data_IF_230974636459
#
_entry.id   IF_230974636459
#
_cell.length_a   1.000
_cell.length_b   1.000
_cell.length_c   1.000
_cell.angle_alpha   90.00
_cell.angle_beta   90.00
_cell.angle_gamma   90.00
#
_symmetry.space_group_name_H-M   'P 1'
#
loop_
_entity.id
_entity.type
_entity.pdbx_description
1 polymer ?
#
# COMPACT_ATOMS: atom_id res chain seq x y z
N UNK A 1 38.62 39.45 -43.16
CA UNK A 1 39.77 38.38 -42.82
C UNK A 1 39.24 38.22 -41.08
N UNK A 2 39.21 36.75 -41.04
CA UNK A 2 37.78 35.95 -39.83
C UNK A 2 39.40 36.26 -38.72
N UNK A 3 39.13 36.35 -37.73
CA UNK A 3 39.72 35.87 -36.28
C UNK A 3 38.86 35.77 -35.04
N UNK A 4 37.82 34.81 -35.17
CA UNK A 4 37.51 34.52 -33.71
C UNK A 4 38.30 33.76 -32.81
N UNK A 5 38.07 34.24 -31.92
CA UNK A 5 38.75 34.01 -30.41
C UNK A 5 37.46 33.63 -29.43
N UNK A 6 37.23 32.44 -29.38
CA UNK A 6 36.98 31.66 -27.98
C UNK A 6 36.41 32.04 -26.68
N UNK A 7 34.17 32.32 -27.33
CA UNK A 7 33.21 31.86 -26.21
C UNK A 7 34.04 30.51 -25.58
N UNK A 8 33.89 29.97 -23.97
CA UNK A 8 34.31 28.70 -23.72
C UNK A 8 32.48 28.48 -23.04
N UNK A 9 31.61 27.72 -24.31
CA UNK A 9 30.56 27.32 -23.67
C UNK A 9 30.85 25.74 -22.59
N UNK A 10 30.83 26.02 -21.35
CA UNK A 10 30.81 24.50 -20.28
C UNK A 10 29.56 23.88 -20.83
N UNK A 11 29.81 22.34 -21.80
CA UNK A 11 28.91 21.47 -21.26
C UNK A 11 29.46 20.50 -20.50
N UNK A 12 28.94 20.75 -19.50
CA UNK A 12 28.64 19.77 -17.91
C UNK A 12 27.51 18.67 -18.60
N UNK A 13 28.36 17.28 -19.54
CA UNK A 13 27.50 16.35 -19.61
C UNK A 13 27.89 15.62 -18.21
N UNK A 14 27.18 15.29 -17.61
CA UNK A 14 27.44 14.86 -16.09
C UNK A 14 27.00 13.14 -16.52
N UNK A 15 28.11 12.77 -16.83
CA UNK A 15 28.57 11.02 -17.51
C UNK A 15 28.25 10.66 -15.81
N UNK A 16 27.08 10.22 -15.54
CA UNK A 16 26.58 9.30 -14.49
C UNK A 16 26.94 7.63 -14.89
N UNK A 17 28.24 7.57 -15.59
CA UNK A 17 28.21 5.69 -15.84
C UNK A 17 27.97 4.80 -14.57
N UNK A 18 27.47 4.02 -15.17
CA UNK A 18 26.31 3.14 -14.35
C UNK A 18 27.27 2.04 -15.28
N UNK A 19 27.70 1.71 -14.57
CA UNK A 19 28.72 0.26 -14.91
C UNK A 19 27.68 -0.76 -14.90
N UNK A 20 27.35 -1.51 -15.93
CA UNK A 20 26.33 -2.08 -16.15
C UNK A 20 27.44 -3.67 -15.77
N UNK A 21 27.24 -4.28 -14.86
CA UNK A 21 28.19 -5.64 -13.93
C UNK A 21 27.04 -7.19 -14.60
N UNK A 22 28.01 -7.36 -15.68
CA UNK A 22 27.09 -8.75 -16.36
C UNK A 22 27.05 -9.97 -15.32
N UNK A 23 26.29 -10.13 -14.43
CA UNK A 23 25.66 -10.96 -13.86
C UNK A 23 26.31 -12.06 -13.80
N UNK A 24 26.59 -12.64 -15.12
CA UNK A 24 27.54 -14.15 -15.15
C UNK A 24 28.77 -13.70 -14.94
N UNK A 25 29.44 -12.80 -15.16
CA UNK A 25 31.19 -12.59 -14.18
C UNK A 25 30.42 -12.72 -12.90
N UNK A 26 29.99 -12.10 -12.32
CA UNK A 26 29.99 -12.22 -10.63
C UNK A 26 29.49 -13.65 -10.18
N UNK A 27 29.23 -14.59 -11.15
CA UNK A 27 28.92 -16.21 -10.99
C UNK A 27 30.24 -17.23 -11.34
N UNK A 28 31.13 -16.31 -12.08
CA UNK A 28 31.98 -17.21 -12.51
C UNK A 28 33.60 -17.21 -11.34
N UNK A 29 33.04 -16.92 -9.99
CA UNK A 29 34.26 -16.56 -9.23
C UNK A 29 34.53 -18.33 -8.93
N UNK A 30 36.13 -19.14 -9.22
CA UNK A 30 36.19 -20.32 -9.06
C UNK A 30 35.94 -20.53 -7.03
N UNK A 31 35.19 -21.21 -6.90
CA UNK A 31 34.93 -21.91 -5.60
C UNK A 31 34.98 -23.13 -5.73
N UNK A 32 36.29 -23.81 -5.40
CA UNK A 32 36.91 -25.31 -4.55
C UNK A 32 36.88 -24.84 -3.16
N UNK A 33 36.45 -24.17 -2.72
CA UNK A 33 36.06 -24.02 -1.32
C UNK A 33 34.52 -25.36 -0.83
N UNK A 34 35.14 -25.70 0.62
CA UNK A 34 34.42 -27.11 0.82
C UNK A 34 33.32 -26.14 2.21
N UNK A 35 33.28 -25.32 1.87
CA UNK A 35 32.83 -24.18 2.61
C UNK A 35 31.25 -24.01 2.30
N UNK A 36 30.39 -24.51 2.53
CA UNK A 36 28.72 -23.61 1.65
C UNK A 36 28.66 -22.44 2.62
N UNK A 37 28.90 -21.23 1.45
CA UNK A 37 28.31 -19.71 2.85
C UNK A 37 27.06 -19.81 2.06
N UNK A 38 26.10 -19.73 2.88
CA UNK A 38 24.44 -19.08 2.29
C UNK A 38 24.69 -17.95 2.15
N UNK A 39 24.12 -17.29 1.10
CA UNK A 39 23.68 -15.85 0.75
C UNK A 39 23.28 -15.13 2.11
N UNK A 40 23.51 -13.90 2.17
CA UNK A 40 22.67 -13.19 3.26
C UNK A 40 21.22 -13.40 3.13
N UNK A 41 20.56 -13.69 4.72
CA UNK A 41 19.08 -13.61 4.24
C UNK A 41 18.91 -12.14 4.28
N UNK A 42 17.99 -12.00 3.20
CA UNK A 42 17.03 -10.68 3.30
C UNK A 42 15.81 -11.03 3.80
N UNK A 43 15.10 -9.45 4.08
CA UNK A 43 14.04 -9.69 5.04
C UNK A 43 12.79 -9.83 3.62
N UNK A 44 11.61 -10.45 4.02
CA UNK A 44 10.66 -10.08 2.95
C UNK A 44 9.94 -8.38 3.02
N UNK A 45 10.46 -8.41 1.69
CA UNK A 45 9.86 -6.49 1.14
C UNK A 45 8.29 -5.72 1.51
N UNK A 46 7.23 -7.13 1.93
CA UNK A 46 6.19 -7.40 1.78
C UNK A 46 6.20 -6.93 3.42
N UNK A 47 6.74 -7.82 4.19
CA UNK A 47 6.95 -7.63 5.67
C UNK A 47 7.49 -6.37 5.99
N UNK A 48 8.46 -6.08 5.42
CA UNK A 48 9.32 -4.78 5.95
C UNK A 48 8.09 -3.37 5.84
N UNK A 49 7.57 -3.19 4.60
CA UNK A 49 6.08 -2.63 3.70
C UNK A 49 5.05 -2.36 4.68
N UNK A 50 4.63 -3.71 5.13
CA UNK A 50 3.27 -3.87 6.21
C UNK A 50 3.96 -3.37 7.69
N UNK A 51 5.00 -3.05 8.37
CA UNK A 51 5.49 -2.92 9.21
C UNK A 51 6.00 -1.19 9.52
N UNK A 52 6.11 -1.11 8.31
CA UNK A 52 6.05 0.67 7.93
C UNK A 52 4.73 0.93 8.41
N UNK A 53 3.97 0.71 7.50
CA UNK A 53 2.22 0.97 7.28
C UNK A 53 1.48 0.88 8.56
N UNK A 54 1.88 -0.27 9.63
CA UNK A 54 1.07 -0.33 10.75
C UNK A 54 1.80 0.80 11.81
N UNK A 55 3.26 0.87 11.87
CA UNK A 55 3.77 1.87 12.58
C UNK A 55 3.13 3.57 12.23
N UNK A 56 2.89 3.51 11.53
CA UNK A 56 2.45 4.56 10.40
C UNK A 56 1.25 5.20 10.84
N UNK A 57 0.00 4.11 10.73
CA UNK A 57 -0.54 4.10 11.09
C UNK A 57 -1.25 4.27 12.47
N UNK A 58 -0.42 3.88 13.49
CA UNK A 58 -0.61 3.87 15.20
C UNK A 58 -0.12 5.37 15.18
N UNK A 59 0.48 6.19 14.17
CA UNK A 59 0.87 7.49 14.55
C UNK A 59 -0.44 8.16 14.18
N UNK A 60 -1.29 7.89 12.87
CA UNK A 60 -2.31 8.44 13.26
C UNK A 60 -3.52 8.69 13.99
N UNK A 61 -3.27 7.36 14.86
CA UNK A 61 -4.43 7.22 16.04
C UNK A 61 -4.40 8.15 16.86
N UNK A 62 -2.77 9.24 16.92
CA UNK A 62 -2.51 10.25 17.87
C UNK A 62 -4.34 11.21 18.01
N UNK A 63 -4.57 11.35 16.76
CA UNK A 63 -5.80 12.04 16.63
C UNK A 63 -7.27 11.70 16.87
N UNK A 64 -7.64 11.90 17.90
CA UNK A 64 -8.32 11.56 19.07
C UNK A 64 -10.13 11.15 18.23
N UNK A 65 -9.97 12.30 17.82
CA UNK A 65 -11.21 12.54 16.11
C UNK A 65 -11.32 11.47 15.28
N UNK A 66 -10.37 10.96 14.16
CA UNK A 66 -9.91 10.40 14.14
C UNK A 66 -10.00 8.87 14.15
N UNK A 67 -9.43 8.75 15.37
CA UNK A 67 -9.61 7.15 16.73
C UNK A 67 -10.39 6.93 16.83
N UNK A 68 -11.53 7.93 17.64
CA UNK A 68 -12.83 7.22 18.06
C UNK A 68 -13.77 6.78 16.53
N UNK A 69 -13.77 7.66 15.49
CA UNK A 69 -14.49 7.33 14.00
C UNK A 69 -13.96 6.22 14.13
N UNK A 70 -12.48 5.87 13.54
CA UNK A 70 -12.12 4.28 13.50
C UNK A 70 -12.17 3.34 14.33
N UNK A 71 -12.58 3.53 15.51
CA UNK A 71 -12.87 1.90 16.50
C UNK A 71 -14.46 2.30 16.46
N UNK A 72 -15.17 2.86 16.09
CA UNK A 72 -16.76 2.85 16.42
C UNK A 72 -16.68 2.26 14.84
N UNK A 73 -16.19 2.06 13.85
CA UNK A 73 -16.66 1.85 12.19
C UNK A 73 -15.91 0.54 12.40
N UNK A 74 -14.36 0.29 12.50
CA UNK A 74 -14.00 -0.99 12.89
C UNK A 74 -14.88 -2.08 13.63
N UNK A 75 -15.08 -1.52 15.05
CA UNK A 75 -16.11 -2.33 15.75
C UNK A 75 -16.99 -3.11 14.53
N UNK A 76 -17.82 -2.21 13.98
CA UNK A 76 -19.27 -2.93 13.48
C UNK A 76 -18.66 -3.15 11.88
N UNK A 77 -17.58 -3.19 11.54
CA UNK A 77 -16.77 -4.21 10.71
C UNK A 77 -16.80 -5.51 10.83
N UNK A 78 -15.65 -5.63 12.07
CA UNK A 78 -15.36 -6.69 12.82
C UNK A 78 -17.00 -7.81 12.91
N UNK A 79 -17.94 -6.85 13.66
CA UNK A 79 -18.98 -7.79 13.93
C UNK A 79 -19.88 -8.12 12.87
N UNK A 80 -19.45 -7.44 11.34
CA UNK A 80 -20.28 -8.07 10.44
C UNK A 80 -19.31 -9.34 9.90
N UNK A 81 -18.18 -8.93 9.76
CA UNK A 81 -17.29 -9.99 9.43
C UNK A 81 -17.55 -11.24 10.57
N UNK A 82 -17.65 -10.99 11.65
CA UNK A 82 -17.49 -12.17 12.25
C UNK A 82 -18.97 -13.33 12.18
N UNK A 83 -20.01 -12.32 11.83
CA UNK A 83 -21.29 -12.48 11.24
C UNK A 83 -21.40 -13.37 10.14
N UNK A 84 -20.56 -12.97 9.20
CA UNK A 84 -20.29 -13.79 7.73
C UNK A 84 -19.30 -14.87 7.88
N UNK A 85 -18.65 -14.78 8.81
CA UNK A 85 -18.00 -16.18 8.92
C UNK A 85 -18.61 -17.45 10.05
N UNK A 86 -19.56 -16.57 10.92
CA UNK A 86 -20.32 -17.53 11.54
C UNK A 86 -20.69 -19.21 10.78
N UNK A 87 -21.02 -19.34 9.45
CA UNK A 87 -21.62 -20.09 8.39
C UNK A 87 -21.38 -20.05 6.87
N UNK A 88 -21.22 -20.69 5.87
CA UNK A 88 -21.16 -20.70 4.61
C UNK A 88 -22.64 -19.71 4.35
N UNK A 89 -23.88 -20.49 4.69
CA UNK A 89 -24.97 -19.84 4.53
C UNK A 89 -25.32 -18.26 4.86
N UNK A 90 -24.40 -17.69 5.57
CA UNK A 90 -24.41 -16.67 6.34
C UNK A 90 -23.36 -15.79 5.16
N UNK A 91 -22.88 -15.92 4.92
CA UNK A 91 -21.41 -15.44 4.05
C UNK A 91 -22.21 -15.47 2.72
N UNK A 92 -23.11 -16.47 2.14
CA UNK A 92 -23.38 -16.73 0.66
C UNK A 92 -24.87 -15.54 0.99
N UNK A 93 -25.39 -15.53 2.01
CA UNK A 93 -26.50 -14.40 1.77
C UNK A 93 -25.65 -13.05 2.04
N UNK A 94 -24.90 -12.79 2.40
CA UNK A 94 -24.11 -10.90 2.66
C UNK A 94 -23.59 -11.30 1.70
N UNK A 95 -23.14 -11.80 0.44
CA UNK A 95 -22.69 -11.66 -0.48
C UNK A 95 -23.40 -11.50 -1.70
N UNK A 96 -25.06 -12.17 -1.43
CA UNK A 96 -25.67 -12.02 -2.80
C UNK A 96 -26.19 -10.33 -1.99
N UNK A 97 -26.50 -9.67 -1.26
CA UNK A 97 -26.69 -8.71 -0.60
C UNK A 97 -25.76 -7.66 -1.33
N UNK A 98 -24.48 -7.89 -1.13
CA UNK A 98 -23.54 -6.36 -1.28
C UNK A 98 -23.28 -6.71 -3.34
N UNK A 99 -23.89 -8.04 -3.98
CA UNK A 99 -23.45 -7.93 -5.37
C UNK A 99 -24.63 -7.66 -5.96
N UNK A 100 -25.83 -8.20 -5.90
CA UNK A 100 -27.04 -7.37 -5.59
C UNK A 100 -27.90 -5.81 -5.67
N UNK A 101 -26.95 -5.18 -4.49
CA UNK A 101 -27.16 -3.69 -3.88
C UNK A 101 -25.96 -3.17 -4.35
N UNK A 102 -25.10 -3.42 -5.25
CA UNK A 102 -24.06 -2.66 -6.20
C UNK A 102 -24.33 -1.08 -6.62
N UNK A 103 -25.67 -1.19 -7.14
CA UNK A 103 -25.96 0.19 -7.77
C UNK A 103 -26.97 1.21 -6.81
N UNK A 104 -27.02 0.56 -4.99
CA UNK A 104 -27.39 1.64 -4.06
C UNK A 104 -26.41 1.80 -3.62
N UNK A 105 -26.47 3.28 -2.49
CA UNK A 105 -25.80 4.03 -2.39
C UNK A 105 -25.45 3.53 -0.79
N UNK A 106 -26.40 2.56 -0.16
CA UNK A 106 -26.53 2.49 1.27
C UNK A 106 -26.28 0.50 1.48
N UNK A 107 -25.73 -0.29 -0.04
CA UNK A 107 -25.89 -1.73 0.43
C UNK A 107 -25.12 -2.28 1.67
N UNK A 108 -24.31 -1.60 2.07
CA UNK A 108 -23.63 -2.01 3.70
C UNK A 108 -24.76 -1.89 4.69
N UNK A 109 -25.48 -0.57 5.21
CA UNK A 109 -26.35 -0.68 5.80
C UNK A 109 -27.77 -1.93 5.62
N UNK A 110 -27.92 -2.29 4.94
CA UNK A 110 -28.82 -3.46 4.67
C UNK A 110 -28.17 -4.65 4.59
N UNK A 111 -26.72 -4.53 4.61
CA UNK A 111 -26.49 -5.85 5.05
C UNK A 111 -26.34 -5.93 6.78
N UNK A 112 -26.12 -4.98 7.08
CA UNK A 112 -25.92 -5.22 9.11
C UNK A 112 -27.76 -4.94 9.10
N UNK A 113 -28.61 -4.64 8.85
CA UNK A 113 -30.54 -4.72 9.15
C UNK A 113 -30.27 -6.67 8.94
N UNK A 114 -29.70 -7.27 8.07
CA UNK A 114 -29.78 -8.12 7.77
C UNK A 114 -29.34 -9.26 8.65
N UNK A 115 -28.05 -8.63 9.06
CA UNK A 115 -27.35 -9.41 10.05
C UNK A 115 -27.70 -8.99 11.82
N UNK A 116 -29.32 -8.18 11.70
CA UNK A 116 -29.34 -7.80 12.84
C UNK A 116 -28.42 -6.79 13.93
N UNK A 117 -27.67 -6.32 13.32
CA UNK A 117 -26.35 -5.54 13.77
C UNK A 117 -26.60 -3.87 13.62
N UNK A 118 -25.97 -3.24 14.44
CA UNK A 118 -25.94 -1.26 13.93
C UNK A 118 -25.81 -0.87 13.09
N UNK A 119 -26.88 -0.30 12.53
CA UNK A 119 -26.34 0.43 11.28
C UNK A 119 -25.30 1.60 11.37
N UNK A 120 -24.64 1.64 9.94
CA UNK A 120 -23.34 2.78 10.29
C UNK A 120 -23.57 4.23 9.84
N UNK A 121 -23.41 5.12 10.83
CA UNK A 121 -23.96 6.51 10.68
C UNK A 121 -23.01 7.14 9.01
N UNK A 122 -23.46 8.02 8.65
CA UNK A 122 -23.08 8.96 7.55
C UNK A 122 -21.60 9.01 7.91
N UNK A 123 -21.31 9.08 8.89
CA UNK A 123 -20.19 9.74 9.03
C UNK A 123 -19.07 8.51 8.97
N UNK A 124 -19.59 7.87 9.34
CA UNK A 124 -18.73 6.17 9.27
C UNK A 124 -18.50 5.86 7.77
N UNK A 125 -19.70 5.63 6.86
CA UNK A 125 -19.87 5.46 5.71
C UNK A 125 -18.69 6.97 4.90
N UNK A 126 -18.59 7.65 4.63
CA UNK A 126 -17.82 8.77 4.34
C UNK A 126 -16.62 8.11 4.63
N UNK A 127 -16.31 8.48 6.06
CA UNK A 127 -15.12 7.73 6.64
C UNK A 127 -14.45 6.48 5.86
N UNK A 128 -15.42 5.15 6.20
CA UNK A 128 -14.88 4.29 4.86
C UNK A 128 -14.71 4.45 4.05
N UNK A 129 -15.19 5.23 2.85
CA UNK A 129 -14.83 5.42 1.51
C UNK A 129 -13.58 6.21 1.63
N UNK A 130 -13.05 6.99 2.20
CA UNK A 130 -11.77 7.49 2.83
C UNK A 130 -11.27 6.57 2.94
N UNK A 131 -11.06 5.81 3.84
CA UNK A 131 -10.24 5.08 4.76
C UNK A 131 -9.81 4.06 3.39
N UNK A 132 -10.79 3.22 2.65
CA UNK A 132 -10.05 2.53 1.32
C UNK A 132 -9.75 3.07 0.47
N UNK A 133 -9.83 4.63 0.04
CA UNK A 133 -8.87 5.28 -0.85
C UNK A 133 -8.38 5.62 -0.31
N UNK A 134 -7.49 5.71 0.77
CA UNK A 134 -5.99 5.63 0.89
C UNK A 134 -5.56 4.79 1.67
N UNK A 135 -5.77 3.45 1.51
CA UNK A 135 -5.36 2.01 2.27
C UNK A 135 -4.58 1.57 0.92
N UNK A 136 -6.04 1.72 -0.27
CA UNK A 136 -5.83 0.79 -1.49
C UNK A 136 -4.66 0.28 -2.06
N UNK A 137 -3.91 1.78 -2.52
CA UNK A 137 -2.57 1.38 -3.13
C UNK A 137 -1.95 0.73 -2.18
N UNK A 138 -1.82 0.72 -0.98
CA UNK A 138 -0.94 0.18 -0.23
C UNK A 138 -1.39 -1.69 0.14
N UNK A 139 -2.76 -2.19 -0.05
CA UNK A 139 -3.23 -3.02 -0.18
C UNK A 139 -2.60 -3.94 -1.92
N UNK A 140 -3.11 -3.35 -3.01
CA UNK A 140 -2.28 -3.52 -3.89
C UNK A 140 -1.18 -3.65 -4.10
N UNK A 141 0.01 -2.83 -3.34
CA UNK A 141 1.65 -2.95 -3.08
C UNK A 141 1.61 -4.17 -2.46
N UNK A 142 0.96 -4.14 -1.49
CA UNK A 142 1.06 -5.67 -0.25
C UNK A 142 1.05 -7.17 -1.79
N UNK A 143 -0.04 -7.25 -2.15
CA UNK A 143 -0.98 -8.43 -2.88
C UNK A 143 -0.05 -8.54 -4.19
N UNK A 144 0.71 -7.42 -4.99
CA UNK A 144 1.75 -7.72 -5.98
C UNK A 144 2.93 -8.01 -5.27
N UNK A 145 3.57 -7.99 -4.13
CA UNK A 145 4.87 -8.19 -3.19
C UNK A 145 4.59 -9.71 -2.52
N UNK A 146 3.43 -9.73 -2.34
CA UNK A 146 3.44 -11.32 -1.85
C UNK A 146 3.08 -12.20 -2.65
N UNK A 147 2.41 -12.08 -3.94
CA UNK A 147 2.30 -12.83 -5.68
C UNK A 147 3.34 -13.72 -5.62
N UNK A 148 2.83 -14.94 -5.96
CA UNK A 148 3.61 -15.79 -6.17
C UNK A 148 4.42 -15.84 -7.42
N UNK A 149 3.30 -14.85 -8.52
CA UNK A 149 4.00 -14.25 -9.84
C UNK A 149 4.84 -13.32 -9.88
N UNK A 150 6.13 -13.62 -10.10
CA UNK A 150 6.98 -12.46 -10.63
C UNK A 150 7.30 -11.30 -9.54
N UNK A 151 7.80 -12.28 -8.82
CA UNK A 151 8.85 -12.32 -6.96
C UNK A 151 10.08 -12.32 -7.19
N UNK A 152 10.19 -11.03 -8.32
CA UNK A 152 11.94 -10.94 -9.02
C UNK A 152 12.34 -9.83 -7.97
N UNK A 153 12.92 -9.40 -7.43
CA UNK A 153 13.91 -8.45 -7.10
C UNK A 153 13.72 -6.92 -7.68
N UNK A 154 13.24 -7.55 -9.12
CA UNK A 154 13.20 -6.00 -10.40
C UNK A 154 11.28 -5.57 -10.00
N UNK A 155 11.07 -6.33 -9.51
CA UNK A 155 9.45 -5.73 -9.11
C UNK A 155 9.11 -5.26 -7.57
N UNK A 156 10.07 -5.21 -7.20
CA UNK A 156 10.04 -4.14 -5.61
C UNK A 156 10.39 -2.53 -6.13
N UNK A 157 11.40 -1.87 -6.75
CA UNK A 157 11.13 -0.55 -6.94
C UNK A 157 9.90 -0.18 -7.76
N UNK A 158 9.94 -0.67 -8.75
CA UNK A 158 8.41 -0.09 -9.90
C UNK A 158 7.44 -0.33 -8.86
N UNK A 159 7.49 -1.10 -7.80
CA UNK A 159 6.15 -1.24 -7.10
C UNK A 159 5.83 -0.16 -5.85
N UNK A 160 7.34 0.13 -5.45
CA UNK A 160 7.13 0.91 -4.40
C UNK A 160 7.14 2.60 -4.84
N UNK A 161 7.57 2.92 -6.39
CA UNK A 161 7.90 3.80 -6.89
C UNK A 161 6.27 4.27 -7.09
N UNK A 162 5.41 3.15 -7.65
CA UNK A 162 3.97 3.68 -7.85
C UNK A 162 3.55 3.62 -6.76
N UNK A 163 3.53 3.27 -5.57
CA UNK A 163 3.05 2.96 -4.04
C UNK A 163 3.11 4.56 -3.82
N UNK A 164 4.32 4.90 -3.97
CA UNK A 164 4.55 6.29 -3.20
C UNK A 164 3.85 7.46 -4.24
N UNK A 165 3.74 7.24 -5.56
CA UNK A 165 3.07 7.97 -6.65
C UNK A 165 1.43 8.02 -6.10
N UNK A 166 0.96 7.19 -6.29
CA UNK A 166 -0.52 6.77 -5.55
C UNK A 166 -0.84 7.09 -4.08
N UNK A 167 -0.19 7.06 -3.03
CA UNK A 167 -0.40 7.84 -2.12
C UNK A 167 -0.08 9.47 -2.04
N UNK A 168 0.98 10.29 -2.69
CA UNK A 168 0.55 11.67 -3.11
C UNK A 168 -0.27 11.89 -3.45
N UNK A 169 -1.01 11.68 -4.97
CA UNK A 169 -2.11 11.83 -5.11
C UNK A 169 -3.47 11.68 -4.61
N UNK A 170 -3.32 11.15 -2.91
CA UNK A 170 -4.22 11.21 -2.23
C UNK A 170 -4.39 12.41 -1.43
N UNK A 171 -3.00 12.62 -0.79
CA UNK A 171 -2.16 14.12 -0.23
C UNK A 171 -2.92 15.30 -1.39
N UNK A 172 -3.16 15.32 -2.31
CA UNK A 172 -3.94 16.38 -2.84
C UNK A 172 -5.46 16.58 -2.91
N UNK A 173 -5.96 15.34 -2.19
CA UNK A 173 -7.44 15.20 -2.10
C UNK A 173 -7.93 16.14 -0.84
N UNK A 174 -8.77 16.26 -0.64
CA UNK A 174 -9.67 16.98 0.35
C UNK A 174 -10.12 15.88 1.36
N UNK A 175 -9.50 15.34 1.93
CA UNK A 175 -10.10 14.39 2.86
C UNK A 175 -10.53 15.26 4.65
N UNK A 176 -12.01 14.56 4.43
CA UNK A 176 -12.37 15.12 5.98
C UNK A 176 -12.39 14.11 7.17
N UNK A 177 -12.11 13.33 7.17
CA UNK A 177 -11.57 12.08 8.02
C UNK A 177 -10.25 11.40 8.47
N UNK A 178 -9.79 11.04 7.15
CA UNK A 178 -8.51 10.49 7.01
C UNK A 178 -7.56 11.09 6.87
N UNK A 179 -7.31 12.52 7.07
CA UNK A 179 -6.29 13.41 7.09
C UNK A 179 -5.43 12.90 7.91
N UNK A 180 -5.32 12.28 8.87
CA UNK A 180 -4.37 11.91 9.88
C UNK A 180 -3.48 10.70 9.30
N UNK A 181 -4.11 10.09 8.15
CA UNK A 181 -3.10 9.06 7.94
C UNK A 181 -1.92 9.49 6.45
N UNK A 182 -2.14 10.67 5.94
CA UNK A 182 -1.29 11.02 4.95
C UNK A 182 0.18 10.87 5.75
N UNK A 183 0.43 10.81 7.00
CA UNK A 183 1.54 10.42 8.00
C UNK A 183 2.34 8.56 7.20
N UNK A 184 1.32 7.70 6.34
CA UNK A 184 2.08 6.83 5.50
C UNK A 184 3.07 6.73 4.39
N UNK A 185 2.94 8.16 4.17
CA UNK A 185 3.55 8.64 3.05
C UNK A 185 5.72 8.78 3.97
N UNK A 186 5.40 9.33 4.75
CA UNK A 186 6.56 9.55 5.63
C UNK A 186 7.29 8.47 5.58
N UNK A 187 6.72 7.59 6.36
CA UNK A 187 7.55 5.95 5.79
C UNK A 187 7.82 5.48 4.74
N UNK A 188 7.58 6.05 3.99
CA UNK A 188 8.09 4.99 2.58
C UNK A 188 9.10 5.86 1.90
N UNK A 189 9.94 7.40 2.47
CA UNK A 189 10.13 7.90 2.09
C UNK A 189 11.57 7.81 3.04
N UNK A 190 11.85 7.38 4.15
CA UNK A 190 12.94 7.17 4.75
C UNK A 190 13.39 5.00 4.23
#
# INVERSE_FOLDING_TARGET
>A
VYENQELEERENEDDNDEEFIELTSLLEGDDYSTEIILPPHHRCACHTLHLIAIKDAEKAMINARYKQIFRSTLAKCHKLWAKQNQSTQAADKIRHINNHITHVPDSINTCMDFCALPRFTDAEREFIKEYCQVMCPLSTALDILQGEKGMYMGYLLPVLYSLKDKLDAQIMKSLIYCKPLQVLLEGIEY
#
